data_IF_161284438609
#
_entry.id   IF_161284438609
#
_cell.length_a   1.000
_cell.length_b   1.000
_cell.length_c   1.000
_cell.angle_alpha   90.00
_cell.angle_beta   90.00
_cell.angle_gamma   90.00
#
_symmetry.space_group_name_H-M   'P 1'
#
loop_
_entity.id
_entity.type
_entity.pdbx_description
1 polymer ?
#
# COMPACT_ATOMS: atom_id res chain seq x y z
N UNK A 1 14.04 -17.55 37.74
CA UNK A 1 13.35 -17.05 36.95
C UNK A 1 13.41 -17.53 35.25
N UNK A 2 12.40 -18.72 34.73
CA UNK A 2 12.21 -19.28 33.18
C UNK A 2 11.40 -18.08 32.78
N UNK A 3 12.31 -17.55 31.37
CA UNK A 3 12.44 -16.69 30.47
C UNK A 3 10.90 -16.96 29.80
N UNK A 4 9.18 -16.47 30.06
CA UNK A 4 8.12 -16.35 29.37
C UNK A 4 8.92 -16.88 27.93
N UNK A 5 8.95 -17.67 26.92
CA UNK A 5 8.96 -17.37 25.89
C UNK A 5 7.63 -16.76 24.85
N UNK A 6 8.05 -15.62 24.39
CA UNK A 6 6.81 -14.71 23.70
C UNK A 6 6.08 -15.51 23.03
N UNK A 7 5.03 -15.94 22.42
CA UNK A 7 4.04 -16.65 21.39
C UNK A 7 4.17 -15.93 20.38
N UNK A 8 4.95 -16.51 19.26
CA UNK A 8 4.72 -16.35 18.45
C UNK A 8 3.56 -16.08 17.49
N UNK A 9 3.08 -14.68 16.83
CA UNK A 9 2.07 -14.76 16.73
C UNK A 9 2.44 -14.49 15.46
N UNK A 10 1.33 -15.31 13.97
CA UNK A 10 1.62 -15.41 12.74
C UNK A 10 0.61 -14.72 12.42
N UNK A 11 0.23 -14.38 11.29
CA UNK A 11 -0.92 -13.58 10.40
C UNK A 11 -1.59 -14.31 9.55
N UNK A 12 -2.95 -14.10 10.20
CA UNK A 12 -4.17 -15.15 9.44
C UNK A 12 -4.58 -14.45 8.46
N UNK A 13 -4.80 -15.11 7.31
CA UNK A 13 -5.47 -14.40 5.93
C UNK A 13 -7.26 -14.62 6.00
N UNK A 14 -7.86 -12.97 6.30
CA UNK A 14 -9.15 -13.34 6.47
C UNK A 14 -10.07 -13.45 5.12
N UNK A 15 -9.41 -12.42 4.20
CA UNK A 15 -10.20 -12.50 3.12
C UNK A 15 -8.97 -12.19 1.88
N UNK A 16 -8.91 -12.70 0.78
CA UNK A 16 -7.90 -12.26 -0.37
C UNK A 16 -8.95 -11.69 -1.66
N UNK A 17 -8.57 -10.94 -2.54
CA UNK A 17 -9.01 -10.17 -3.62
C UNK A 17 -8.50 -10.07 -4.39
N UNK A 18 -7.95 -9.51 -5.47
CA UNK A 18 -7.27 -8.92 -6.97
C UNK A 18 -6.59 -8.30 -6.37
N UNK A 19 -6.88 -7.41 -5.69
CA UNK A 19 -5.33 -6.08 -5.36
C UNK A 19 -5.36 -5.96 -3.63
N UNK A 20 -6.06 -6.30 -3.01
CA UNK A 20 -6.22 -6.58 -1.39
C UNK A 20 -6.23 -7.77 -0.73
N UNK A 21 -5.60 -7.53 0.16
CA UNK A 21 -5.74 -8.88 1.33
C UNK A 21 -6.40 -8.72 2.58
N UNK A 22 -6.79 -9.17 3.61
CA UNK A 22 -6.98 -8.64 4.76
C UNK A 22 -6.56 -9.54 5.51
N UNK A 23 -5.49 -9.32 6.36
CA UNK A 23 -4.84 -9.88 7.30
C UNK A 23 -5.12 -9.64 9.00
N UNK A 24 -5.18 -10.58 9.70
CA UNK A 24 -5.32 -10.63 11.33
C UNK A 24 -3.50 -11.08 11.78
N UNK A 25 -3.22 -10.26 12.71
CA UNK A 25 -2.04 -10.63 13.18
C UNK A 25 -2.33 -10.65 14.80
N UNK A 26 -2.52 -11.36 15.56
CA UNK A 26 -3.16 -11.54 17.04
C UNK A 26 -4.42 -10.48 17.25
N UNK A 27 -4.54 -9.42 17.73
CA UNK A 27 -5.20 -8.36 18.09
C UNK A 27 -5.49 -7.49 16.75
N UNK A 28 -4.58 -7.63 16.07
CA UNK A 28 -4.51 -6.23 15.15
C UNK A 28 -5.31 -6.95 13.67
N UNK A 29 -6.23 -5.92 12.97
CA UNK A 29 -6.58 -6.45 11.78
C UNK A 29 -6.44 -5.21 10.80
N UNK A 30 -5.45 -5.65 9.53
CA UNK A 30 -5.13 -4.55 8.39
C UNK A 30 -4.97 -5.01 7.16
N UNK A 31 -4.76 -4.04 6.52
CA UNK A 31 -4.81 -4.35 4.52
C UNK A 31 -3.65 -4.07 4.07
N UNK A 32 -3.11 -5.42 3.43
CA UNK A 32 -2.47 -5.11 2.42
C UNK A 32 -1.69 -5.15 0.93
N UNK A 33 -1.45 -5.27 -0.13
CA UNK A 33 -1.47 -5.09 -1.00
C UNK A 33 -0.98 -6.64 -1.53
N UNK A 34 -1.21 -7.48 -2.31
CA UNK A 34 -1.05 -8.61 -2.63
C UNK A 34 -0.34 -8.71 -3.82
N UNK A 35 -0.52 -7.36 -5.01
CA UNK A 35 -0.20 -7.84 -5.86
C UNK A 35 0.65 -5.99 -6.36
N UNK A 36 1.97 -5.85 -5.50
CA UNK A 36 2.65 -4.82 -5.88
C UNK A 36 3.97 -5.42 -4.44
N UNK A 37 5.10 -4.55 -5.34
CA UNK A 37 6.19 -4.61 -4.17
C UNK A 37 5.95 -3.85 -3.43
N UNK A 38 5.66 -2.72 -4.14
CA UNK A 38 5.83 -0.98 -2.92
C UNK A 38 4.78 0.23 -3.95
N UNK A 39 4.69 1.09 -3.34
CA UNK A 39 4.65 2.40 -4.25
C UNK A 39 5.21 3.51 -4.24
N UNK A 40 5.70 4.09 -5.32
CA UNK A 40 6.32 5.22 -5.13
C UNK A 40 5.70 6.51 -5.53
N UNK A 41 6.31 7.44 -4.67
CA UNK A 41 5.51 8.79 -4.69
C UNK A 41 6.63 9.84 -5.58
N UNK A 42 6.27 10.63 -6.55
CA UNK A 42 7.42 11.76 -7.10
C UNK A 42 6.68 13.22 -6.30
N UNK A 43 8.05 13.01 -5.86
CA UNK A 43 8.06 14.87 -5.30
C UNK A 43 8.80 15.78 -6.69
N UNK A 44 7.22 16.41 -7.63
CA UNK A 44 8.26 17.26 -8.49
C UNK A 44 8.08 18.61 -8.32
N UNK A 45 9.00 19.14 -8.29
CA UNK A 45 9.11 20.71 -7.95
C UNK A 45 9.57 21.46 -9.20
N UNK A 46 9.06 22.89 -9.58
CA UNK A 46 9.93 23.84 -10.44
C UNK A 46 10.88 24.53 -10.27
N UNK A 47 11.67 25.30 -10.43
CA UNK A 47 12.55 26.02 -9.84
C UNK A 47 12.34 27.56 -9.26
N UNK A 48 10.99 27.73 -9.43
CA UNK A 48 10.13 28.84 -8.56
C UNK A 48 9.65 27.93 -7.05
N UNK A 49 10.11 27.14 -7.33
CA UNK A 49 9.29 26.09 -5.59
C UNK A 49 8.05 25.62 -5.60
N UNK A 50 7.13 25.27 -6.46
CA UNK A 50 6.19 24.91 -6.61
C UNK A 50 6.14 23.47 -7.12
N UNK A 51 4.98 22.92 -6.50
CA UNK A 51 5.04 21.39 -6.38
C UNK A 51 4.13 21.36 -7.50
N UNK A 52 3.80 20.11 -8.30
CA UNK A 52 3.32 19.35 -9.43
C UNK A 52 2.65 18.10 -8.80
N UNK A 53 1.28 18.35 -8.90
CA UNK A 53 0.37 17.64 -8.42
C UNK A 53 -0.48 17.13 -9.83
N UNK A 54 -1.55 16.07 -9.27
CA UNK A 54 -2.30 15.36 -10.33
C UNK A 54 -3.79 15.21 -9.99
N UNK A 55 -4.77 15.76 -10.60
CA UNK A 55 -6.03 15.37 -10.47
C UNK A 55 -6.60 13.89 -10.79
N UNK A 56 -6.57 12.96 -10.56
CA UNK A 56 -7.18 11.72 -10.43
C UNK A 56 -8.68 11.47 -9.86
N UNK A 57 -9.69 10.76 -10.69
CA UNK A 57 -10.52 9.94 -10.01
C UNK A 57 -10.34 8.89 -9.25
N UNK A 58 -10.40 8.78 -7.87
CA UNK A 58 -10.54 7.70 -6.96
C UNK A 58 -11.76 7.12 -7.25
N UNK A 59 -11.63 5.67 -7.30
CA UNK A 59 -13.03 4.63 -6.92
C UNK A 59 -13.32 4.42 -5.02
N UNK A 60 -12.04 4.23 -4.59
CA UNK A 60 -12.21 4.50 -3.18
C UNK A 60 -13.40 5.72 -2.53
N UNK A 61 -13.22 6.30 -3.12
CA UNK A 61 -13.77 8.06 -2.85
C UNK A 61 -14.81 8.49 -3.22
N UNK A 62 -15.46 7.83 -4.47
CA UNK A 62 -15.84 8.45 -5.37
C UNK A 62 -16.00 9.68 -6.13
N UNK A 63 -14.83 10.36 -5.68
CA UNK A 63 -14.44 11.39 -6.14
C UNK A 63 -12.68 11.92 -6.83
N UNK A 64 -13.14 12.87 -7.26
CA UNK A 64 -11.70 13.75 -8.16
C UNK A 64 -10.50 14.30 -6.91
N UNK A 65 -9.55 13.35 -6.74
CA UNK A 65 -8.38 14.12 -5.67
C UNK A 65 -7.22 14.38 -5.95
N UNK A 66 -6.89 15.31 -5.55
CA UNK A 66 -5.51 16.32 -5.88
C UNK A 66 -4.37 15.48 -5.12
N UNK A 67 -3.68 14.88 -5.87
CA UNK A 67 -2.33 14.43 -4.85
C UNK A 67 -1.01 14.67 -5.84
N UNK A 68 -0.26 13.82 -4.96
CA UNK A 68 1.22 13.55 -6.06
C UNK A 68 1.33 12.49 -6.39
N UNK A 69 1.92 12.71 -8.12
CA UNK A 69 2.09 11.35 -8.68
C UNK A 69 2.99 10.12 -8.16
N UNK A 70 1.81 9.09 -8.10
CA UNK A 70 2.29 7.71 -7.39
C UNK A 70 1.72 6.99 -8.21
N UNK A 71 2.64 5.31 -8.09
CA UNK A 71 2.66 4.32 -8.93
C UNK A 71 2.98 3.23 -8.67
N UNK A 72 2.85 1.88 -9.18
CA UNK A 72 3.27 0.81 -8.50
C UNK A 72 4.65 0.33 -8.62
N UNK A 73 5.23 0.05 -7.82
CA UNK A 73 6.42 -0.71 -7.86
C UNK A 73 5.97 -2.06 -8.19
N UNK A 74 6.72 -3.22 -8.93
CA UNK A 74 7.13 -4.28 -9.43
C UNK A 74 8.57 -4.92 -9.79
N UNK A 75 8.83 -5.76 -9.04
CA UNK A 75 10.28 -6.30 -9.61
C UNK A 75 10.15 -7.04 -10.00
N UNK A 76 10.00 -6.84 -11.92
CA UNK A 76 9.81 -7.55 -12.93
C UNK A 76 8.47 -8.57 -12.86
N UNK A 77 7.57 -7.59 -13.73
CA UNK A 77 6.51 -8.74 -14.92
C UNK A 77 7.18 -8.52 -16.12
N UNK A 78 7.52 -10.21 -16.29
CA UNK A 78 7.27 -10.37 -17.73
C UNK A 78 6.05 -10.03 -18.60
N UNK A 79 6.15 -8.62 -19.25
CA UNK A 79 4.85 -8.34 -19.85
C UNK A 79 4.32 -9.43 -20.69
N UNK A 80 3.40 -10.20 -20.20
CA UNK A 80 2.41 -10.93 -21.56
C UNK A 80 1.96 -9.93 -22.65
#
# INVERSE_FOLDING_TARGET
MKSAQAKKIRPIILHEGDFLRMVREGEWEYIERNNCRGIVIILAMTDDQRVILVEQYRQPVHKRVIEFPAGLFFLTKSVR
#
